data_IF_170457205018
#
_entry.id   IF_170457205018
#
_cell.length_a   1.000
_cell.length_b   1.000
_cell.length_c   1.000
_cell.angle_alpha   90.00
_cell.angle_beta   90.00
_cell.angle_gamma   90.00
#
_symmetry.space_group_name_H-M   'P 1'
#
loop_
_entity.id
_entity.type
_entity.pdbx_description
1 polymer ?
#
# COMPACT_ATOMS: atom_id res chain seq x y z
N UNK A 1 7.93 -8.55 -15.52
CA UNK A 1 6.40 -7.94 -14.65
C UNK A 1 7.41 -6.31 -15.40
N UNK A 2 6.34 -5.51 -16.37
CA UNK A 2 7.25 -4.23 -16.20
C UNK A 2 6.88 -3.15 -15.32
N UNK A 3 7.40 -2.12 -15.13
CA UNK A 3 7.57 -1.12 -13.90
C UNK A 3 6.12 -0.85 -13.21
N UNK A 4 5.81 -1.03 -11.75
CA UNK A 4 4.41 -0.17 -10.96
C UNK A 4 4.44 0.55 -11.79
N UNK A 5 4.83 1.45 -12.07
CA UNK A 5 5.04 3.29 -13.06
C UNK A 5 4.78 3.42 -14.45
N UNK A 6 3.94 3.32 -15.05
CA UNK A 6 4.33 3.51 -16.45
C UNK A 6 4.45 5.04 -17.00
N UNK A 7 5.01 5.83 -17.59
CA UNK A 7 4.58 7.07 -17.52
C UNK A 7 4.47 8.01 -16.84
N UNK A 8 4.62 8.16 -15.26
CA UNK A 8 4.50 8.55 -14.43
C UNK A 8 3.26 8.21 -13.75
N UNK A 9 2.49 6.94 -14.13
CA UNK A 9 0.91 6.56 -14.36
C UNK A 9 0.87 4.68 -13.17
N UNK A 10 0.80 5.10 -11.68
CA UNK A 10 -0.01 3.20 -11.67
C UNK A 10 -0.45 2.63 -12.50
N UNK A 11 0.17 1.67 -13.19
CA UNK A 11 -0.50 0.29 -13.81
C UNK A 11 -2.12 0.16 -13.48
N UNK A 12 -3.31 -0.16 -13.94
CA UNK A 12 -4.42 -0.69 -13.05
C UNK A 12 -4.12 -1.81 -12.66
N UNK A 13 -4.39 -2.45 -11.90
CA UNK A 13 -4.01 -3.80 -11.42
C UNK A 13 -4.08 -3.89 -9.53
N UNK A 14 -3.81 -5.02 -8.91
CA UNK A 14 -3.80 -5.40 -7.55
C UNK A 14 -2.21 -5.65 -7.39
N UNK A 15 -1.53 -5.08 -6.44
CA UNK A 15 -0.23 -5.08 -5.66
C UNK A 15 -0.56 -5.11 -4.34
N UNK A 16 0.44 -6.37 -3.68
CA UNK A 16 0.99 -6.41 -2.33
C UNK A 16 2.54 -6.19 -2.63
N UNK A 17 2.75 -5.39 -1.88
CA UNK A 17 4.39 -5.13 -1.15
C UNK A 17 4.69 -5.07 0.11
N UNK A 18 5.67 -5.74 0.49
CA UNK A 18 5.80 -6.29 1.75
C UNK A 18 7.36 -5.40 2.15
N UNK A 19 8.28 -4.87 3.16
CA UNK A 19 9.10 -4.34 2.90
C UNK A 19 9.40 -3.62 4.66
N UNK A 20 10.08 -3.13 4.40
CA UNK A 20 10.73 -2.46 6.20
C UNK A 20 9.84 -1.68 6.90
N UNK A 21 9.56 -1.39 7.57
CA UNK A 21 9.13 -0.86 8.32
C UNK A 21 8.73 1.08 8.31
N UNK A 22 9.58 1.59 7.44
CA UNK A 22 9.30 2.86 6.72
C UNK A 22 9.22 2.92 4.80
N UNK A 23 8.81 1.71 4.65
CA UNK A 23 8.03 1.37 3.43
C UNK A 23 6.85 2.10 2.98
N UNK A 24 6.43 2.49 3.60
CA UNK A 24 5.19 3.57 3.63
C UNK A 24 5.54 4.90 3.02
N UNK A 25 6.30 5.22 3.75
CA UNK A 25 7.12 6.71 3.64
C UNK A 25 7.79 6.49 2.66
N UNK A 26 8.37 5.46 2.41
CA UNK A 26 9.41 5.59 1.39
C UNK A 26 8.67 5.23 0.29
N UNK A 27 7.61 4.94 -0.51
CA UNK A 27 6.85 4.47 -1.04
C UNK A 27 6.10 6.18 -1.76
N UNK A 28 5.90 6.62 -0.40
CA UNK A 28 5.15 7.98 -0.45
C UNK A 28 5.96 8.85 -1.39
N UNK A 29 7.52 9.18 -0.64
CA UNK A 29 8.15 9.91 -1.03
C UNK A 29 8.47 9.39 -2.74
N UNK A 30 8.43 8.03 -3.39
CA UNK A 30 8.81 7.40 -4.96
C UNK A 30 7.69 8.18 -5.16
N UNK A 31 6.31 8.32 -5.32
CA UNK A 31 5.27 8.84 -5.54
C UNK A 31 5.05 10.36 -6.22
N UNK A 32 6.13 10.94 -5.39
CA UNK A 32 6.37 12.75 -5.68
C UNK A 32 6.69 13.27 -6.81
N UNK A 33 7.57 12.34 -7.82
CA UNK A 33 7.86 13.54 -9.12
C UNK A 33 6.20 12.79 -9.48
N UNK A 34 5.18 11.90 -9.77
CA UNK A 34 4.32 11.56 -10.10
C UNK A 34 3.17 12.32 -9.81
N UNK A 35 3.03 12.75 -9.02
CA UNK A 35 2.22 13.89 -7.59
C UNK A 35 2.36 15.39 -8.16
N UNK A 36 3.40 15.51 -8.08
CA UNK A 36 3.95 17.04 -8.98
C UNK A 36 3.60 17.42 -10.40
N UNK A 37 3.30 15.76 -11.05
CA UNK A 37 3.01 15.81 -12.74
C UNK A 37 1.65 15.59 -12.74
N UNK A 38 0.71 15.66 -11.79
CA UNK A 38 -0.90 15.95 -11.69
C UNK A 38 -1.56 14.70 -11.22
N UNK A 39 -0.47 13.52 -10.90
CA UNK A 39 -1.30 12.73 -10.26
C UNK A 39 -2.17 12.22 -9.32
N UNK A 40 -3.09 12.35 -9.01
CA UNK A 40 -4.04 11.99 -7.35
C UNK A 40 -3.87 10.31 -7.07
N UNK A 41 -3.51 10.23 -5.31
CA UNK A 41 -3.68 9.42 -5.12
C UNK A 41 -4.58 9.19 -3.84
N UNK A 42 -5.37 7.70 -3.63
CA UNK A 42 -6.66 8.09 -2.53
C UNK A 42 -5.45 7.34 -1.63
N UNK A 43 -5.49 7.73 -0.48
CA UNK A 43 -4.43 7.23 0.36
C UNK A 43 -5.14 6.69 1.87
N UNK A 44 -5.31 5.17 1.75
CA UNK A 44 -5.92 5.08 3.12
C UNK A 44 -4.88 4.48 4.16
N UNK A 45 -4.55 5.10 5.19
CA UNK A 45 -3.82 5.04 5.73
C UNK A 45 -3.96 4.28 7.58
N UNK A 46 -3.88 3.16 7.23
CA UNK A 46 -4.38 2.02 7.96
C UNK A 46 -3.08 1.52 9.09
N UNK A 47 -2.13 1.97 9.04
CA UNK A 47 -0.55 2.15 9.88
C UNK A 47 -0.58 3.23 10.67
N UNK A 48 -1.23 3.98 10.25
CA UNK A 48 -0.62 5.46 10.75
C UNK A 48 0.56 6.42 10.18
N UNK A 49 1.18 5.64 9.01
CA UNK A 49 2.18 5.81 8.51
C UNK A 49 2.52 6.84 7.98
N UNK A 50 1.03 7.93 7.39
CA UNK A 50 1.79 8.78 6.44
C UNK A 50 2.63 9.96 6.45
N UNK A 51 3.71 10.05 6.03
CA UNK A 51 4.32 11.25 6.20
C UNK A 51 4.60 12.07 6.15
N UNK A 52 3.50 13.36 5.98
CA UNK A 52 3.26 14.37 5.06
C UNK A 52 5.07 15.81 5.22
N UNK A 53 5.53 15.13 6.26
CA UNK A 53 7.00 15.97 6.34
C UNK A 53 7.97 15.36 4.89
N UNK A 54 7.96 14.26 5.35
CA UNK A 54 8.63 13.47 3.58
C UNK A 54 8.39 13.70 2.71
N UNK A 55 7.12 13.40 2.54
CA UNK A 55 6.61 13.85 1.27
C UNK A 55 7.08 15.40 0.61
N UNK A 56 6.85 16.96 2.03
CA UNK A 56 6.95 17.91 1.55
C UNK A 56 8.90 18.06 1.15
N UNK A 57 9.17 17.04 2.13
CA UNK A 57 10.75 17.77 1.63
C UNK A 57 11.38 17.16 0.17
N UNK A 58 10.57 15.83 -0.21
CA UNK A 58 10.22 15.63 -1.98
C UNK A 58 10.50 16.70 -2.51
N UNK A 59 9.43 17.00 -2.60
CA UNK A 59 8.49 18.21 -3.07
C UNK A 59 9.75 19.06 -3.23
N UNK A 60 10.21 19.68 -2.64
CA UNK A 60 11.13 20.94 -2.11
C UNK A 60 12.54 20.47 -3.40
N UNK A 61 12.78 19.48 -2.64
CA UNK A 61 14.15 18.54 -3.35
C UNK A 61 13.96 18.56 -5.30
N UNK A 62 12.57 18.47 -5.75
CA UNK A 62 12.55 17.96 -6.88
C UNK A 62 12.03 20.06 -7.28
N UNK A 63 11.91 21.22 -6.46
CA UNK A 63 12.02 21.98 -6.53
C UNK A 63 10.92 22.87 -7.02
N UNK A 64 9.83 22.00 -6.09
CA UNK A 64 8.44 22.60 -6.02
C UNK A 64 7.98 22.85 -4.92
N UNK A 65 6.78 23.37 -4.86
CA UNK A 65 6.29 23.84 -3.38
C UNK A 65 5.65 22.40 -2.89
N UNK A 66 6.03 21.74 -1.66
CA UNK A 66 5.12 20.83 -0.80
C UNK A 66 3.84 21.22 -0.92
N UNK A 67 3.13 22.03 -0.93
CA UNK A 67 1.80 21.78 -0.67
C UNK A 67 1.49 21.73 -2.40
N UNK A 68 1.70 21.56 -3.33
CA UNK A 68 1.32 20.82 -4.82
C UNK A 68 1.38 19.54 -4.52
N UNK A 69 2.39 18.62 -4.02
CA UNK A 69 2.54 17.49 -3.77
C UNK A 69 1.13 16.61 -3.07
N UNK A 70 1.31 17.87 -1.70
CA UNK A 70 0.41 17.12 -0.81
C UNK A 70 -1.26 17.31 -1.17
N UNK A 71 -1.77 18.15 -1.64
CA UNK A 71 -2.78 18.22 -2.28
C UNK A 71 -3.63 17.71 -3.30
N UNK A 72 -2.49 16.65 -3.96
CA UNK A 72 -2.64 15.48 -4.78
C UNK A 72 -3.16 13.92 -4.07
N UNK A 73 -3.09 14.48 -2.56
CA UNK A 73 -3.27 12.94 -1.90
C UNK A 73 -4.46 12.98 -1.29
N UNK A 74 -5.19 12.36 -1.23
CA UNK A 74 -7.01 12.21 -0.54
C UNK A 74 -6.63 11.22 0.47
N UNK A 75 -5.99 11.78 1.57
CA UNK A 75 -5.93 10.91 2.89
C UNK A 75 -7.51 10.47 3.32
N UNK A 76 -7.44 9.08 4.24
CA UNK A 76 -8.67 9.05 4.98
C UNK A 76 -7.91 7.67 5.81
N UNK A 77 -8.20 7.45 7.04
CA UNK A 77 -7.40 6.97 8.10
C UNK A 77 -8.61 6.02 8.96
N UNK A 78 -9.08 4.95 8.41
CA UNK A 78 -9.59 3.79 9.46
C UNK A 78 -8.90 3.24 10.48
N UNK A 79 -9.27 3.50 11.67
CA UNK A 79 -9.00 3.30 12.95
C UNK A 79 -9.59 1.42 13.43
N UNK A 80 -10.19 0.95 12.72
CA UNK A 80 -10.37 -0.36 12.36
C UNK A 80 -10.81 -0.93 11.27
N UNK A 81 -10.59 -2.63 11.81
CA UNK A 81 -10.80 -3.46 9.93
C UNK A 81 -12.06 -3.40 9.09
N UNK A 82 -13.30 -3.13 10.21
CA UNK A 82 -14.31 -2.61 9.61
C UNK A 82 -14.72 -1.34 8.56
N UNK A 83 -13.96 0.03 9.68
CA UNK A 83 -14.00 1.19 8.74
C UNK A 83 -13.11 1.08 7.05
N UNK A 84 -12.28 0.03 7.66
CA UNK A 84 -11.22 -0.32 6.56
C UNK A 84 -12.49 -0.88 5.06
N UNK A 85 -12.85 -1.74 5.72
CA UNK A 85 -13.64 -2.40 4.79
C UNK A 85 -14.87 -1.50 4.29
N UNK A 86 -15.36 -0.85 4.85
CA UNK A 86 -16.09 0.67 4.54
C UNK A 86 -16.07 1.52 3.79
N UNK A 87 -14.63 2.02 4.06
CA UNK A 87 -13.93 2.77 2.88
C UNK A 87 -13.71 2.20 1.85
N UNK A 88 -13.14 0.82 1.61
CA UNK A 88 -12.99 0.31 0.31
C UNK A 88 -13.93 -0.43 -0.26
N UNK A 89 -15.39 -0.59 0.07
CA UNK A 89 -16.27 -0.61 -0.62
C UNK A 89 -17.46 0.44 -0.48
N UNK A 90 -17.21 0.86 -0.07
CA UNK A 90 -18.31 2.47 0.01
C UNK A 90 -17.52 4.06 -0.52
N UNK A 91 -16.52 3.93 0.57
CA UNK A 91 -16.11 5.61 0.26
C UNK A 91 -15.28 5.47 -0.85
N UNK A 92 -14.27 4.52 -0.96
CA UNK A 92 -13.58 4.90 -2.45
C UNK A 92 -14.56 4.72 -3.37
N UNK A 93 -15.12 3.71 -4.21
CA UNK A 93 -16.59 4.12 -4.88
C UNK A 93 -17.04 5.71 -5.34
N UNK A 94 -17.45 5.50 -4.28
CA UNK A 94 -17.89 7.06 -4.62
C UNK A 94 -17.49 8.26 -4.70
N UNK A 95 -16.27 8.22 -4.31
CA UNK A 95 -15.29 9.57 -4.70
C UNK A 95 -13.78 9.17 -5.88
N UNK A 96 -13.71 7.89 -6.53
CA UNK A 96 -12.70 7.69 -7.13
C UNK A 96 -13.25 7.96 -8.50
N UNK A 97 -12.01 8.84 -9.26
CA UNK A 97 -11.84 9.59 -10.36
C UNK A 97 -11.18 9.29 -10.93
N UNK A 98 -10.48 7.68 -11.31
CA UNK A 98 -9.60 7.06 -12.00
C UNK A 98 -8.18 7.31 -11.28
N UNK A 99 -7.98 7.95 -10.29
CA UNK A 99 -6.60 7.58 -9.25
C UNK A 99 -6.34 6.38 -8.65
N UNK A 100 -5.11 6.43 -8.73
CA UNK A 100 -4.41 4.70 -7.61
C UNK A 100 -5.39 4.68 -6.17
N UNK A 101 -5.41 4.06 -5.91
CA UNK A 101 -5.52 3.86 -4.16
C UNK A 101 -4.49 2.50 -3.52
N UNK A 102 -3.81 3.51 -2.62
CA UNK A 102 -3.00 2.92 -1.52
C UNK A 102 -3.38 2.41 -0.15
N UNK A 103 -3.44 1.39 0.51
CA UNK A 103 -3.78 0.87 1.39
C UNK A 103 -2.52 1.06 2.16
N UNK A 104 -2.04 1.54 2.98
CA UNK A 104 -0.82 1.75 3.62
C UNK A 104 -0.79 1.22 5.12
N UNK A 105 0.07 0.48 5.38
CA UNK A 105 0.24 -0.81 6.56
C UNK A 105 -1.30 -1.09 7.34
N UNK A 106 -1.73 -2.42 6.34
CA UNK A 106 -2.99 -2.61 6.71
C UNK A 106 -3.01 -3.74 8.56
N UNK A 107 -2.04 -4.05 8.17
CA UNK A 107 -2.00 -5.13 9.13
C UNK A 107 -1.82 -4.89 10.80
N UNK A 108 -1.48 -3.69 11.34
CA UNK A 108 -2.35 -3.63 12.92
C UNK A 108 -3.50 -3.85 12.82
N UNK A 109 -4.53 -3.25 11.80
CA UNK A 109 -6.18 -3.29 12.00
C UNK A 109 -6.42 -4.59 12.47
N UNK A 110 -5.77 -6.06 11.47
CA UNK A 110 -5.87 -7.06 11.47
C UNK A 110 -5.17 -7.75 12.84
N UNK A 111 -4.08 -7.60 13.19
CA UNK A 111 -3.63 -7.94 14.26
C UNK A 111 -3.99 -7.61 15.83
N UNK A 112 -5.18 -6.55 15.78
CA UNK A 112 -5.87 -6.12 16.92
C UNK A 112 -6.75 -7.46 17.28
N UNK A 113 -6.45 -7.87 18.72
CA UNK A 113 -6.51 -9.22 19.70
C UNK A 113 -7.71 -8.97 19.92
N UNK A 114 -7.97 -7.96 20.27
CA UNK A 114 -9.78 -7.64 20.61
C UNK A 114 -10.78 -8.47 19.62
N UNK A 115 -10.69 -8.48 18.33
CA UNK A 115 -11.38 -8.61 17.33
C UNK A 115 -10.74 -10.72 17.27
N UNK A 116 -11.99 -11.35 16.85
CA UNK A 116 -11.69 -12.61 16.88
C UNK A 116 -11.11 -12.90 15.45
N UNK A 117 -9.91 -13.57 15.13
CA UNK A 117 -9.45 -14.22 14.02
C UNK A 117 -10.37 -14.93 13.10
N UNK A 118 -11.34 -15.32 13.25
CA UNK A 118 -12.20 -15.78 12.05
C UNK A 118 -13.18 -14.46 11.78
N UNK A 119 -13.68 -13.64 12.40
CA UNK A 119 -13.99 -12.18 12.35
C UNK A 119 -13.29 -10.98 11.41
N UNK A 120 -12.13 -11.53 11.93
CA UNK A 120 -10.97 -10.82 11.16
C UNK A 120 -10.58 -11.32 9.45
N UNK A 121 -10.46 -12.77 9.46
CA UNK A 121 -10.44 -13.00 8.15
C UNK A 121 -11.79 -12.94 7.41
N UNK A 122 -12.94 -12.91 7.56
CA UNK A 122 -14.33 -12.41 6.52
C UNK A 122 -14.54 -11.19 6.32
N UNK A 123 -13.67 -9.83 7.32
CA UNK A 123 -13.21 -8.99 6.54
C UNK A 123 -12.70 -8.49 5.66
N UNK A 124 -11.25 -9.28 6.24
CA UNK A 124 -10.47 -9.62 5.26
C UNK A 124 -10.64 -10.02 3.50
N UNK A 125 -11.59 -10.80 3.55
CA UNK A 125 -12.13 -11.19 2.01
C UNK A 125 -13.09 -10.06 1.62
N UNK A 126 -13.74 -9.69 2.70
CA UNK A 126 -14.81 -8.56 2.11
C UNK A 126 -14.21 -7.78 1.66
N UNK A 127 -13.23 -7.01 1.93
CA UNK A 127 -11.96 -6.23 2.03
C UNK A 127 -10.95 -6.20 0.75
N UNK A 128 -11.02 -7.43 -0.20
CA UNK A 128 -10.40 -8.17 -1.20
C UNK A 128 -11.52 -8.47 -2.60
N UNK A 129 -12.70 -8.51 -2.35
CA UNK A 129 -13.94 -8.60 -2.96
C UNK A 129 -14.30 -6.84 -3.28
N UNK A 130 -13.83 -6.03 -2.71
CA UNK A 130 -14.56 -4.85 -2.76
C UNK A 130 -13.49 -4.31 -3.70
N UNK A 131 -11.55 -4.83 -3.68
CA UNK A 131 -10.73 -3.84 -4.21
C UNK A 131 -11.30 -4.53 -5.50
N UNK A 132 -11.56 -6.00 -5.97
CA UNK A 132 -12.13 -6.72 -7.01
C UNK A 132 -12.99 -5.73 -8.05
N UNK A 133 -14.00 -5.03 -7.25
CA UNK A 133 -15.20 -4.51 -8.21
C UNK A 133 -14.48 -3.11 -8.95
N UNK A 134 -13.52 -2.47 -8.31
CA UNK A 134 -12.95 -1.33 -8.78
C UNK A 134 -11.86 -1.52 -9.92
N UNK A 135 -12.18 -1.26 -10.75
CA UNK A 135 -10.51 -0.83 -11.96
C UNK A 135 -9.62 -0.18 -11.47
N UNK A 136 -9.79 0.30 -10.28
CA UNK A 136 -8.31 0.97 -9.85
C UNK A 136 -6.81 0.42 -9.65
N UNK A 137 -5.76 0.80 -10.43
CA UNK A 137 -4.48 0.52 -9.30
C UNK A 137 -4.54 0.26 -7.69
N UNK A 138 -4.88 -0.86 -7.70
CA UNK A 138 -5.26 -1.17 -5.86
C UNK A 138 -3.15 -1.17 -5.48
N UNK A 139 -2.79 -1.11 -4.51
CA UNK A 139 -1.49 -1.41 -3.86
C UNK A 139 -1.56 -0.91 -2.25
N UNK A 140 -1.29 -2.19 -2.09
CA UNK A 140 -1.27 -2.58 -0.22
C UNK A 140 0.16 -2.55 0.15
N UNK A 141 0.62 -1.85 1.18
CA UNK A 141 2.12 -1.87 1.65
C UNK A 141 1.96 -2.77 2.98
N UNK A 142 2.66 -3.54 2.52
CA UNK A 142 2.64 -4.24 4.36
C UNK A 142 4.46 -4.18 4.83
N UNK A 143 4.30 -2.96 5.92
CA UNK A 143 5.30 -3.17 6.66
C UNK A 143 5.71 -4.37 7.56
N UNK A 144 6.92 -5.17 7.17
CA UNK A 144 7.41 -6.35 7.84
C UNK A 144 7.71 -6.32 10.14
N UNK A 145 6.50 -7.19 10.20
CA UNK A 145 6.29 -6.90 11.88
C UNK A 145 6.14 -8.92 12.13
N UNK A 146 6.32 -8.75 13.16
CA UNK A 146 5.78 -10.21 13.86
C UNK A 146 4.22 -10.29 13.84
N UNK A 147 3.65 -11.25 13.36
CA UNK A 147 2.65 -11.55 13.67
C UNK A 147 1.79 -12.15 15.09
N UNK A 148 0.92 -11.65 15.60
CA UNK A 148 -0.16 -12.28 16.73
C UNK A 148 -0.30 -13.89 16.57
N UNK A 149 -0.33 -14.29 17.54
CA UNK A 149 -0.20 -15.93 17.48
C UNK A 149 -1.91 -16.49 16.64
N UNK A 150 -1.40 -17.30 16.04
CA UNK A 150 -2.97 -17.27 15.40
C UNK A 150 -3.42 -16.14 13.92
N UNK A 151 -2.47 -15.43 13.75
CA UNK A 151 -2.40 -14.65 12.84
C UNK A 151 -1.11 -14.56 11.99
N UNK A 152 -0.16 -15.57 12.00
CA UNK A 152 0.88 -15.83 10.82
C UNK A 152 -0.10 -16.02 8.99
N UNK A 153 0.96 -15.28 8.29
CA UNK A 153 0.69 -15.88 7.06
C UNK A 153 -0.82 -14.82 6.57
N UNK A 154 -0.94 -13.40 7.48
CA UNK A 154 -2.28 -12.70 6.93
C UNK A 154 -1.50 -11.84 5.45
N UNK A 155 -0.19 -11.49 6.25
CA UNK A 155 0.87 -10.80 4.80
C UNK A 155 0.44 -11.51 3.55
N UNK A 156 0.61 -13.08 3.52
CA UNK A 156 0.12 -13.64 2.47
C UNK A 156 -0.82 -13.58 1.88
N UNK A 157 -1.80 -13.23 2.79
CA UNK A 157 -3.33 -13.34 2.02
C UNK A 157 -3.64 -12.68 1.76
N UNK A 158 -3.08 -11.17 2.09
CA UNK A 158 -2.86 -10.15 0.88
C UNK A 158 -2.45 -9.44 -0.66
N UNK A 159 -0.89 -10.67 -0.44
CA UNK A 159 -0.56 -11.09 -1.73
C UNK A 159 -1.37 -11.80 -2.52
N UNK A 160 -2.11 -12.79 -1.97
CA UNK A 160 -3.13 -13.98 -2.90
C UNK A 160 -4.24 -13.15 -3.78
N UNK A 161 -4.59 -12.12 -3.03
CA UNK A 161 -5.58 -11.08 -3.29
C UNK A 161 -5.27 -10.40 -4.79
N UNK A 162 -3.70 -10.35 -4.75
CA UNK A 162 -2.82 -9.16 -6.10
C UNK A 162 -2.39 -10.50 -7.10
N UNK A 163 -2.74 -9.40 -8.27
CA UNK A 163 -2.05 -9.86 -9.35
C UNK A 163 -0.25 -9.64 -9.26
N UNK A 164 0.50 -10.06 -8.56
CA UNK A 164 2.11 -9.72 -9.03
C UNK A 164 2.37 -9.22 -7.54
N UNK A 165 2.40 -10.20 -6.42
CA UNK A 165 3.02 -9.94 -5.25
C UNK A 165 4.58 -9.44 -5.16
N UNK A 166 4.94 -8.22 -5.35
CA UNK A 166 6.05 -7.48 -5.23
C UNK A 166 6.66 -7.84 -4.01
N UNK A 167 7.27 -8.79 -3.20
CA UNK A 167 8.33 -8.39 -2.19
C UNK A 167 9.43 -7.18 -1.89
N UNK A 168 9.61 -6.42 -1.54
CA UNK A 168 10.82 -5.14 -1.27
C UNK A 168 11.28 -5.62 -0.46
N UNK A 169 12.80 -6.14 -0.70
CA UNK A 169 13.85 -6.63 0.59
C UNK A 169 14.95 -5.68 0.68
N UNK A 170 14.96 -4.47 1.53
CA UNK A 170 15.86 -3.67 1.71
C UNK A 170 17.16 -3.84 1.89
N UNK A 171 18.10 -3.15 2.18
CA UNK A 171 19.57 -3.49 1.66
C UNK A 171 20.10 -4.16 2.99
N UNK A 172 19.65 -4.80 3.76
CA UNK A 172 19.94 -5.29 5.28
C UNK A 172 18.58 -6.47 5.82
N UNK A 173 18.03 -6.91 4.77
CA UNK A 173 17.81 -8.34 5.48
C UNK A 173 18.53 -9.38 4.89
N UNK A 174 18.38 -10.38 5.63
CA UNK A 174 19.60 -11.53 6.31
C UNK A 174 19.30 -12.59 5.12
N UNK A 175 18.33 -12.02 4.38
CA UNK A 175 17.58 -13.40 3.56
C UNK A 175 18.16 -13.86 2.15
N UNK A 176 19.27 -12.61 2.14
CA UNK A 176 19.82 -12.68 0.05
C UNK A 176 20.78 -13.68 0.31
N UNK A 177 20.76 -14.81 0.70
CA UNK A 177 21.08 -16.05 0.64
C UNK A 177 20.57 -17.10 0.14
N UNK A 178 19.06 -16.73 -0.11
CA UNK A 178 18.25 -17.94 -0.50
C UNK A 178 18.09 -17.32 -2.87
N UNK A 179 18.51 -18.57 -3.35
CA UNK A 179 18.09 -18.03 -4.65
C UNK A 179 16.75 -18.62 -5.09
N UNK A 180 16.11 -17.50 -5.36
CA UNK A 180 14.70 -17.84 -6.14
C UNK A 180 14.71 -19.00 -7.57
N UNK A 181 13.90 -19.75 -7.39
CA UNK A 181 13.98 -20.60 -8.75
C UNK A 181 12.06 -20.19 -8.31
N UNK A 182 12.05 -18.69 -9.37
CA UNK A 182 10.88 -18.91 -10.31
C UNK A 182 10.71 -17.33 -10.07
N UNK A 183 11.03 -16.19 -11.10
CA UNK A 183 9.78 -15.38 -11.61
C UNK A 183 10.14 -14.00 -10.58
N UNK A 184 10.99 -13.70 -10.29
CA UNK A 184 10.71 -12.32 -9.23
C UNK A 184 11.82 -11.57 -9.53
N UNK A 185 10.62 -10.05 -10.40
CA UNK A 185 11.67 -9.36 -10.46
C UNK A 185 12.26 -8.10 -9.68
N UNK A 186 13.41 -7.80 -9.28
CA UNK A 186 13.98 -6.70 -8.23
C UNK A 186 13.41 -5.75 -9.31
N UNK A 187 12.75 -4.72 -8.21
CA UNK A 187 12.70 -3.27 -8.29
C UNK A 187 14.44 -2.85 -7.63
N UNK A 188 15.34 -2.41 -8.64
CA UNK A 188 16.04 -1.74 -8.47
C UNK A 188 15.78 -0.17 -7.87
N UNK A 189 16.68 0.01 -6.59
CA UNK A 189 16.50 1.36 -6.09
C UNK A 189 16.00 2.64 -6.76
N UNK A 190 15.10 3.32 -6.84
CA UNK A 190 15.11 4.76 -6.71
C UNK A 190 16.50 5.41 -5.62
#
# INVERSE_FOLDING_TARGET
>A
MGPLIRGGRLVPGRYAVSGPRDLCGRFLTALCPALLRGMGVLWLDAGNSFNAYGLGYAARFCGADARAALARVALARPFNLYQLETMVKVKVPERWRGEPVVIADPLPLFYDEDVPAAAARRVLARVLEGMALLPAAWVVLAADRAAPAGREGWDELWGRGARGATRFYGPNSADDRAEPSGGRERLEAF
#
